data_IF_054556066047
#
_entry.id   IF_054556066047
#
_cell.length_a   1.000
_cell.length_b   1.000
_cell.length_c   1.000
_cell.angle_alpha   90.00
_cell.angle_beta   90.00
_cell.angle_gamma   90.00
#
_symmetry.space_group_name_H-M   'P 1'
#
loop_
_entity.id
_entity.type
_entity.pdbx_description
1 polymer ?
#
# COMPACT_ATOMS: atom_id res chain seq x y z
N UNK A 1 11.39 17.12 -1.38
CA UNK A 1 11.23 18.50 -0.34
C UNK A 1 11.07 18.06 1.26
N UNK A 2 10.93 17.00 2.05
CA UNK A 2 11.58 16.36 2.92
C UNK A 2 12.86 15.54 2.70
N UNK A 3 13.65 15.03 1.85
CA UNK A 3 14.92 14.79 1.85
C UNK A 3 15.89 16.27 1.86
N UNK A 4 15.28 17.00 1.29
CA UNK A 4 16.25 18.48 1.49
C UNK A 4 15.82 19.28 2.39
N UNK A 5 15.10 18.41 4.08
CA UNK A 5 14.89 19.48 5.11
C UNK A 5 15.24 18.58 6.04
N UNK A 6 16.31 18.50 7.09
CA UNK A 6 16.94 17.73 7.80
C UNK A 6 15.86 17.42 8.84
N UNK A 7 15.21 18.39 9.33
CA UNK A 7 14.45 18.87 10.49
C UNK A 7 13.05 18.49 10.56
N UNK A 8 12.72 19.00 9.20
CA UNK A 8 11.20 17.97 8.80
C UNK A 8 11.48 16.43 8.86
N UNK A 9 12.65 16.02 7.89
CA UNK A 9 12.38 14.92 8.10
C UNK A 9 12.47 14.11 8.89
N UNK A 10 13.16 14.17 10.67
CA UNK A 10 13.19 14.18 11.84
C UNK A 10 11.90 14.34 12.47
N UNK A 11 11.56 15.37 12.16
CA UNK A 11 9.90 15.53 12.45
C UNK A 11 8.79 14.50 12.09
N UNK A 12 9.20 14.45 10.82
CA UNK A 12 8.15 13.26 9.99
C UNK A 12 8.77 11.73 10.15
N UNK A 13 9.76 11.10 10.61
CA UNK A 13 10.06 9.98 10.30
C UNK A 13 9.35 8.99 11.71
N UNK A 14 8.74 9.73 12.79
CA UNK A 14 8.76 8.38 13.58
C UNK A 14 6.87 8.24 13.34
N UNK A 15 6.32 8.85 12.74
CA UNK A 15 5.08 8.65 12.17
C UNK A 15 5.14 7.54 11.05
N UNK A 16 6.06 8.15 9.99
CA UNK A 16 6.09 7.29 8.91
C UNK A 16 6.85 5.78 9.36
N UNK A 17 7.70 5.65 10.28
CA UNK A 17 8.38 4.53 11.36
C UNK A 17 7.10 3.16 11.96
N UNK A 18 6.37 4.64 12.08
CA UNK A 18 4.58 3.76 13.36
C UNK A 18 4.44 2.82 11.86
N UNK A 19 3.95 3.60 11.23
CA UNK A 19 2.89 3.09 9.62
C UNK A 19 3.26 1.94 9.04
N UNK A 20 4.49 2.02 8.99
CA UNK A 20 5.56 1.25 8.89
C UNK A 20 5.54 -0.35 9.21
N UNK A 21 5.97 -0.11 10.33
CA UNK A 21 6.41 -0.88 11.56
C UNK A 21 5.23 -1.84 11.93
N UNK A 22 4.21 -1.35 12.65
CA UNK A 22 3.22 -1.52 13.78
C UNK A 22 1.66 -1.52 12.68
N UNK A 23 1.80 -1.75 11.43
CA UNK A 23 0.90 -1.49 10.52
C UNK A 23 0.27 -2.88 10.68
N UNK A 24 -1.12 -3.40 10.32
CA UNK A 24 -2.09 -4.52 10.76
C UNK A 24 -1.32 -5.29 8.93
N UNK A 25 -0.75 -4.87 8.37
CA UNK A 25 -0.76 -5.77 7.21
C UNK A 25 0.54 -6.16 7.30
N UNK A 26 0.39 -7.57 6.36
CA UNK A 26 2.08 -8.24 6.35
C UNK A 26 3.08 -7.50 5.26
N UNK A 27 4.17 -7.24 5.94
CA UNK A 27 4.86 -6.42 5.40
C UNK A 27 5.15 -6.65 3.87
N UNK A 28 5.01 -7.77 3.75
CA UNK A 28 5.00 -8.04 1.75
C UNK A 28 3.65 -7.32 1.18
N UNK A 29 2.69 -7.08 1.52
CA UNK A 29 0.96 -6.88 1.19
C UNK A 29 1.56 -5.27 1.42
N UNK A 30 2.11 -5.11 2.57
CA UNK A 30 2.27 -3.66 2.31
C UNK A 30 3.16 -2.69 1.98
N UNK A 31 4.43 -3.43 1.31
CA UNK A 31 5.63 -3.13 0.20
C UNK A 31 4.83 -3.06 -0.62
N UNK A 32 3.84 -3.80 -1.42
CA UNK A 32 3.24 -4.43 -2.86
C UNK A 32 2.41 -3.15 -2.83
N UNK A 33 1.30 -2.70 -2.01
CA UNK A 33 0.84 -1.72 -1.59
C UNK A 33 1.20 -0.08 -2.22
N UNK A 34 2.38 -0.01 -1.61
CA UNK A 34 3.81 1.50 -1.42
C UNK A 34 3.97 1.47 -3.11
N UNK A 35 4.56 0.47 -3.69
CA UNK A 35 4.81 0.24 -4.96
C UNK A 35 3.71 0.36 -5.89
N UNK A 36 2.60 0.07 -5.98
CA UNK A 36 1.49 0.04 -6.38
C UNK A 36 0.87 1.53 -6.08
N UNK A 37 1.07 2.55 -4.88
CA UNK A 37 0.99 4.07 -5.05
C UNK A 37 1.88 4.61 -6.27
N UNK A 38 3.31 4.19 -5.88
CA UNK A 38 4.01 4.71 -6.39
C UNK A 38 4.12 4.56 -8.31
N UNK A 39 3.42 3.28 -8.75
CA UNK A 39 3.16 3.09 -10.02
C UNK A 39 1.95 4.23 -10.47
N UNK A 40 1.14 4.45 -9.58
CA UNK A 40 -0.18 5.22 -10.07
C UNK A 40 0.06 6.61 -9.65
N UNK A 41 1.52 7.47 -8.99
CA UNK A 41 1.34 8.80 -9.13
C UNK A 41 2.90 8.83 -9.65
N UNK A 42 3.41 8.10 -10.48
CA UNK A 42 4.74 8.40 -11.17
C UNK A 42 5.67 8.56 -10.33
N UNK A 43 5.80 8.02 -9.15
CA UNK A 43 6.43 8.54 -7.84
C UNK A 43 7.87 7.38 -7.99
N UNK A 44 8.41 7.67 -9.15
CA UNK A 44 10.02 6.55 -9.20
C UNK A 44 10.78 6.34 -7.87
N UNK A 45 11.15 7.87 -6.86
CA UNK A 45 11.68 7.70 -6.14
C UNK A 45 11.03 6.78 -5.35
N UNK A 46 9.80 6.78 -4.37
CA UNK A 46 9.15 6.05 -4.17
C UNK A 46 9.50 4.52 -4.28
N UNK A 47 8.93 4.37 -5.42
CA UNK A 47 9.69 2.87 -6.59
C UNK A 47 10.55 2.43 -5.71
N UNK A 48 11.84 3.23 -6.34
CA UNK A 48 13.48 2.69 -6.24
C UNK A 48 13.60 2.64 -4.26
N UNK A 49 12.80 3.30 -3.62
CA UNK A 49 13.13 3.04 -2.24
C UNK A 49 12.52 2.18 -1.88
N UNK A 50 11.09 1.59 -2.07
CA UNK A 50 11.08 0.47 -1.73
C UNK A 50 10.67 -0.91 -2.06
N UNK A 51 11.56 -1.02 -3.66
CA UNK A 51 11.70 -2.39 -4.11
C UNK A 51 12.61 -2.68 -2.91
N UNK A 52 13.59 -2.62 -2.04
CA UNK A 52 14.41 -3.35 -1.65
C UNK A 52 13.46 -3.47 -0.29
N UNK A 53 12.84 -2.41 0.50
CA UNK A 53 11.82 -3.12 1.39
C UNK A 53 10.71 -4.32 1.07
N UNK A 54 10.33 -4.05 -0.37
CA UNK A 54 9.58 -5.30 -0.12
C UNK A 54 10.28 -6.44 -0.34
N UNK A 55 11.55 -7.02 -0.91
CA UNK A 55 12.25 -7.57 -1.04
C UNK A 55 12.59 -8.38 0.31
N UNK A 56 12.86 -7.36 0.96
CA UNK A 56 12.73 -7.56 2.68
C UNK A 56 11.68 -7.82 3.55
N UNK A 57 10.38 -7.88 3.08
CA UNK A 57 9.37 -7.71 3.55
C UNK A 57 8.81 -9.07 3.02
N UNK A 58 9.31 -10.22 2.10
CA UNK A 58 9.08 -11.21 1.64
C UNK A 58 8.33 -11.33 0.37
N UNK A 59 7.88 -10.40 -0.54
CA UNK A 59 7.99 -10.18 -2.12
C UNK A 59 8.87 -10.82 -2.70
N UNK A 60 8.41 -11.07 -4.00
CA UNK A 60 9.40 -11.77 -4.82
C UNK A 60 9.69 -10.28 -6.29
N UNK A 61 10.80 -11.03 -6.74
CA UNK A 61 10.64 -9.94 -8.24
C UNK A 61 9.79 -10.18 -9.40
N UNK A 62 9.32 -11.61 -9.24
CA UNK A 62 7.88 -11.39 -9.93
C UNK A 62 6.79 -10.57 -9.76
N UNK A 63 6.50 -10.54 -8.52
CA UNK A 63 5.25 -10.11 -7.98
C UNK A 63 5.65 -8.44 -8.28
N UNK A 64 6.90 -8.00 -8.09
CA UNK A 64 7.17 -6.27 -8.13
C UNK A 64 6.93 -5.89 -9.64
N UNK A 65 7.55 -6.97 -10.62
CA UNK A 65 7.76 -6.47 -11.71
C UNK A 65 5.84 -6.66 -12.08
N UNK A 66 5.11 -7.62 -11.87
CA UNK A 66 3.93 -8.23 -11.97
C UNK A 66 2.81 -7.26 -11.42
N UNK A 67 3.30 -5.80 -10.49
CA UNK A 67 2.25 -4.80 -10.57
C UNK A 67 2.54 -3.63 -11.76
N UNK A 68 3.31 -3.57 -12.60
CA UNK A 68 2.93 -3.00 -13.83
C UNK A 68 2.24 -3.47 -14.91
N UNK A 69 1.95 -5.02 -14.72
CA UNK A 69 0.62 -5.58 -15.52
C UNK A 69 -0.42 -5.03 -15.46
N UNK A 70 -1.34 -5.06 -16.33
CA UNK A 70 -2.66 -4.86 -16.09
C UNK A 70 -3.45 -6.30 -16.65
N UNK A 71 -3.11 -7.19 -16.47
CA UNK A 71 -3.67 -8.67 -16.77
C UNK A 71 -2.76 -9.53 -15.73
N UNK A 72 -1.87 -9.19 -14.92
CA UNK A 72 -1.29 -10.36 -13.92
C UNK A 72 -2.48 -10.54 -12.95
N UNK A 73 -2.70 -11.67 -12.65
CA UNK A 73 -3.32 -12.50 -11.87
C UNK A 73 -2.92 -12.59 -10.70
N UNK A 74 -3.82 -12.27 -9.22
CA UNK A 74 -3.40 -11.73 -8.07
C UNK A 74 -3.87 -13.08 -6.88
N UNK A 75 -3.74 -13.40 -5.97
CA UNK A 75 -4.20 -14.22 -4.89
C UNK A 75 -5.89 -12.39 -4.36
N UNK A 76 -6.74 -13.56 -4.32
CA UNK A 76 -7.49 -12.85 -4.15
C UNK A 76 -7.95 -11.30 -2.78
N UNK A 77 -6.67 -11.61 -1.50
CA UNK A 77 -6.41 -10.96 -0.65
C UNK A 77 -5.30 -9.76 -1.22
N UNK A 78 -4.38 -9.86 -2.18
CA UNK A 78 -3.67 -8.65 -2.48
C UNK A 78 -4.23 -7.85 -3.76
N UNK A 79 -4.84 -8.94 -4.46
CA UNK A 79 -5.98 -8.33 -5.75
C UNK A 79 -6.98 -7.30 -5.11
N UNK A 80 -7.49 -7.60 -3.97
CA UNK A 80 -8.30 -6.54 -3.25
C UNK A 80 -7.41 -5.35 -2.51
N UNK A 81 -6.33 -5.09 -2.66
CA UNK A 81 -5.54 -4.32 -2.13
C UNK A 81 -4.89 -3.63 -2.96
N UNK A 82 -4.39 -4.17 -4.20
CA UNK A 82 -3.96 -3.80 -5.32
C UNK A 82 -5.01 -2.57 -6.38
N UNK A 83 -6.07 -2.98 -5.82
CA UNK A 83 -7.36 -2.40 -6.23
C UNK A 83 -8.13 -1.02 -5.44
N UNK A 84 -8.14 -1.67 -4.30
CA UNK A 84 -8.27 -0.41 -3.49
C UNK A 84 -7.29 0.54 -3.22
N UNK A 85 -6.00 0.49 -3.98
CA UNK A 85 -5.09 1.68 -3.73
C UNK A 85 -5.11 1.99 -5.58
N UNK A 86 -5.68 1.25 -6.44
CA UNK A 86 -5.97 2.04 -7.75
C UNK A 86 -7.09 3.38 -7.02
N UNK A 87 -7.99 2.56 -6.78
CA UNK A 87 -9.89 3.35 -6.45
C UNK A 87 -9.25 4.44 -5.85
N UNK A 88 -8.45 4.52 -4.95
CA UNK A 88 -7.93 5.19 -4.06
C UNK A 88 -6.66 6.72 -4.45
N UNK A 89 -6.30 6.29 -5.68
CA UNK A 89 -5.15 6.86 -6.34
C UNK A 89 -6.05 7.63 -7.82
N UNK A 90 -7.49 6.84 -7.90
CA UNK A 90 -7.87 7.34 -8.74
C UNK A 90 -8.87 8.56 -8.31
N UNK A 91 -9.55 8.38 -7.39
CA UNK A 91 -11.06 8.88 -7.16
C UNK A 91 -11.07 9.21 -5.83
N UNK A 92 -10.01 8.89 -5.11
CA UNK A 92 -9.99 9.08 -3.24
C UNK A 92 -11.17 8.84 -2.86
N UNK A 93 -11.65 7.25 -3.29
CA UNK A 93 -13.04 6.23 -3.19
C UNK A 93 -12.48 4.65 -2.77
N UNK A 94 -13.14 4.26 -2.33
CA UNK A 94 -13.08 2.58 -2.27
C UNK A 94 -14.65 2.29 -2.52
N UNK A 95 -14.73 1.81 -3.86
CA UNK A 95 -15.90 1.13 -4.11
C UNK A 95 -16.52 -0.36 -2.96
N UNK A 96 -17.80 -0.17 -3.09
CA UNK A 96 -18.51 -1.35 -1.99
C UNK A 96 -18.21 -2.77 -2.36
N UNK A 97 -17.39 -2.73 -3.22
CA UNK A 97 -17.02 -4.20 -4.13
C UNK A 97 -15.79 -4.46 -3.41
N UNK A 98 -14.70 -3.51 -3.78
CA UNK A 98 -13.36 -3.80 -3.38
C UNK A 98 -13.62 -3.68 -1.39
N UNK A 99 -14.54 -2.77 -0.93
CA UNK A 99 -14.77 -3.00 0.54
C UNK A 99 -15.35 -4.17 1.01
N UNK A 100 -16.41 -4.71 0.44
CA UNK A 100 -16.35 -6.05 0.43
C UNK A 100 -15.64 -7.52 0.47
N UNK A 101 -14.89 -7.07 -0.47
CA UNK A 101 -13.43 -8.27 -0.85
C UNK A 101 -12.35 -7.62 0.43
N UNK A 102 -12.15 -6.82 1.17
CA UNK A 102 -10.90 -6.40 1.68
C UNK A 102 -11.24 -6.73 3.21
N UNK A 103 -13.10 -6.64 3.66
CA UNK A 103 -12.94 -7.17 5.00
C UNK A 103 -13.57 -8.63 5.25
N UNK A 104 -13.80 -9.38 3.82
CA UNK A 104 -13.91 -10.86 3.55
C UNK A 104 -12.94 -11.57 3.49
N UNK A 105 -11.68 -10.76 3.31
CA UNK A 105 -10.15 -11.61 3.59
C UNK A 105 -9.30 -11.07 5.18
N UNK A 106 -9.29 -9.76 5.80
CA UNK A 106 -8.79 -9.51 6.57
C UNK A 106 -10.24 -9.15 7.56
N UNK A 107 -10.07 -10.08 8.81
CA UNK A 107 -11.22 -9.96 9.71
C UNK A 107 -11.27 -8.67 10.69
N UNK A 108 -11.50 -7.24 9.75
CA UNK A 108 -12.00 -6.73 10.49
C UNK A 108 -13.40 -6.12 10.82
N UNK A 109 -13.95 -6.15 12.06
CA UNK A 109 -15.43 -5.63 12.17
C UNK A 109 -15.35 -4.32 11.95
N UNK A 110 -16.64 -4.04 10.82
CA UNK A 110 -16.82 -2.56 10.94
C UNK A 110 -16.89 -2.11 12.13
N UNK A 111 -16.47 -1.01 12.49
CA UNK A 111 -16.44 -0.26 13.52
C UNK A 111 -17.90 0.77 12.98
N UNK A 112 -18.84 0.70 13.75
CA UNK A 112 -20.23 1.47 13.30
C UNK A 112 -19.74 3.06 14.34
N UNK A 113 -18.84 3.33 14.41
CA UNK A 113 -19.44 4.52 15.09
C UNK A 113 -17.98 5.72 14.27
N UNK A 114 -18.62 6.03 12.89
CA UNK A 114 -18.25 7.54 12.39
C UNK A 114 -18.75 7.50 11.79
N UNK A 115 -20.44 8.13 12.59
CA UNK A 115 -21.48 8.79 12.13
C UNK A 115 -22.26 9.05 13.56
N UNK A 116 -21.46 9.36 14.60
CA UNK A 116 -22.52 10.41 15.74
C UNK A 116 -22.44 11.81 15.65
#
# INVERSE_FOLDING_TARGET
MLARNPELMKAYQPLGGFLLSQGPLDPRVQELAILRVALRCDAPYEWANHVPAALGGGATEAEINALSDPVAAWAATDDAVLRAVDEVCADVFVSDQTWTALTATRGYPRSSSCCS
#
